data_IF_424527474160
#
_entry.id   IF_424527474160
#
_cell.length_a   1.000
_cell.length_b   1.000
_cell.length_c   1.000
_cell.angle_alpha   90.00
_cell.angle_beta   90.00
_cell.angle_gamma   90.00
#
_symmetry.space_group_name_H-M   'P 1'
#
loop_
_entity.id
_entity.type
_entity.pdbx_description
1 polymer ?
#
# COMPACT_ATOMS: atom_id res chain seq x y z
N UNK A 1 -36.67 10.41 -40.40
CA UNK A 1 -35.38 8.87 -40.46
C UNK A 1 -34.70 8.78 -40.06
N UNK A 2 -33.68 9.02 -40.02
CA UNK A 2 -32.30 9.32 -38.74
C UNK A 2 -32.35 9.65 -37.28
N UNK A 3 -33.10 10.55 -37.06
CA UNK A 3 -33.35 10.48 -35.34
C UNK A 3 -34.18 9.56 -35.12
N UNK A 4 -35.53 9.17 -35.81
CA UNK A 4 -36.16 7.90 -35.36
C UNK A 4 -35.24 6.52 -35.37
N UNK A 5 -34.28 6.59 -36.85
CA UNK A 5 -33.05 5.27 -35.79
C UNK A 5 -32.61 5.28 -34.78
N UNK A 6 -31.97 6.50 -34.66
CA UNK A 6 -31.20 6.75 -33.51
C UNK A 6 -31.71 6.23 -32.06
N UNK A 7 -33.44 7.02 -32.11
CA UNK A 7 -34.34 6.89 -30.89
C UNK A 7 -34.54 5.12 -31.18
N UNK A 8 -34.98 4.02 -32.05
CA UNK A 8 -34.70 3.45 -32.16
C UNK A 8 -33.85 2.15 -31.62
N UNK A 9 -32.75 2.69 -32.09
CA UNK A 9 -31.41 2.30 -31.27
C UNK A 9 -30.95 2.10 -29.98
N UNK A 10 -31.30 3.20 -29.25
CA UNK A 10 -31.61 3.77 -27.99
C UNK A 10 -32.62 3.40 -27.14
N UNK A 11 -33.80 2.28 -27.72
CA UNK A 11 -34.78 1.76 -27.14
C UNK A 11 -35.11 0.53 -27.63
N UNK A 12 -33.60 0.02 -28.11
CA UNK A 12 -34.17 -1.74 -28.32
C UNK A 12 -32.78 -2.48 -27.57
N UNK A 13 -32.61 -1.80 -25.69
CA UNK A 13 -31.06 -1.81 -25.47
C UNK A 13 -31.75 -2.42 -23.94
N UNK A 14 -31.85 -3.99 -24.13
CA UNK A 14 -31.29 -4.84 -23.46
C UNK A 14 -30.62 -6.10 -23.88
N UNK A 15 -29.51 -6.20 -24.28
CA UNK A 15 -29.00 -7.86 -23.55
C UNK A 15 -27.76 -8.03 -24.46
N UNK A 16 -27.16 -7.75 -25.78
CA UNK A 16 -25.93 -8.33 -26.33
C UNK A 16 -25.14 -7.50 -27.18
N UNK A 17 -25.28 -6.17 -27.30
CA UNK A 17 -25.25 -5.24 -28.34
C UNK A 17 -23.57 -4.55 -28.09
N UNK A 18 -23.46 -4.08 -27.01
CA UNK A 18 -22.51 -3.23 -26.07
C UNK A 18 -21.00 -3.68 -26.52
N UNK A 19 -20.97 -4.88 -26.70
CA UNK A 19 -19.54 -5.72 -26.76
C UNK A 19 -18.46 -5.02 -27.76
N UNK A 20 -19.51 -5.16 -29.34
CA UNK A 20 -18.48 -4.82 -30.21
C UNK A 20 -18.76 -3.41 -30.38
N UNK A 21 -19.39 -2.45 -30.34
CA UNK A 21 -19.01 -1.06 -30.14
C UNK A 21 -17.84 -0.82 -29.50
N UNK A 22 -18.06 -1.11 -27.98
CA UNK A 22 -17.34 -0.67 -27.00
C UNK A 22 -16.03 -1.28 -27.33
N UNK A 23 -15.43 -2.18 -27.48
CA UNK A 23 -14.06 -3.13 -28.61
C UNK A 23 -13.62 -2.24 -29.18
N UNK A 24 -14.68 -1.35 -30.44
CA UNK A 24 -14.12 -0.28 -31.85
C UNK A 24 -14.03 0.61 -31.51
N UNK A 25 -14.27 1.38 -29.96
CA UNK A 25 -14.29 2.47 -29.48
C UNK A 25 -13.04 2.49 -28.72
N UNK A 26 -12.79 1.20 -27.82
CA UNK A 26 -11.42 1.26 -26.78
C UNK A 26 -10.18 0.98 -27.98
N UNK A 27 -10.60 0.41 -28.95
CA UNK A 27 -9.43 -0.01 -29.87
C UNK A 27 -8.66 1.35 -30.48
N UNK A 28 -9.94 2.37 -31.01
CA UNK A 28 -10.10 3.27 -31.57
C UNK A 28 -9.04 4.64 -29.83
N UNK A 29 -9.62 4.51 -29.43
CA UNK A 29 -9.03 5.18 -27.93
C UNK A 29 -7.71 4.89 -27.66
N UNK A 30 -7.47 3.88 -27.81
CA UNK A 30 -5.87 2.75 -27.38
C UNK A 30 -5.32 3.29 -28.80
N UNK A 31 -5.82 3.33 -29.66
CA UNK A 31 -4.71 3.59 -30.73
C UNK A 31 -4.50 5.46 -30.65
N UNK A 32 -5.49 5.92 -30.35
CA UNK A 32 -5.29 7.53 -30.48
C UNK A 32 -4.37 8.05 -29.21
N UNK A 33 -4.62 7.19 -28.31
CA UNK A 33 -3.71 7.46 -26.80
C UNK A 33 -2.28 6.95 -27.52
N UNK A 34 -1.90 5.45 -27.78
CA UNK A 34 -0.37 5.16 -28.11
C UNK A 34 0.31 6.79 -28.87
N UNK A 35 -0.81 6.91 -30.41
CA UNK A 35 -0.02 8.01 -30.93
C UNK A 35 0.05 9.27 -30.35
N UNK A 36 -0.66 9.68 -29.38
CA UNK A 36 -0.64 11.04 -28.63
C UNK A 36 0.95 10.57 -27.84
N UNK A 37 1.20 9.45 -26.67
CA UNK A 37 2.55 9.38 -26.38
C UNK A 37 3.19 8.64 -27.07
N UNK A 38 3.24 8.15 -27.94
CA UNK A 38 4.69 7.84 -28.86
C UNK A 38 5.00 9.37 -29.42
N UNK A 39 4.23 10.19 -30.20
CA UNK A 39 4.52 12.00 -30.34
C UNK A 39 5.31 12.63 -29.01
N UNK A 40 4.51 12.07 -28.23
CA UNK A 40 5.09 13.05 -26.56
C UNK A 40 6.44 11.98 -26.75
N UNK A 41 7.00 10.99 -26.49
CA UNK A 41 7.63 10.92 -26.25
C UNK A 41 8.82 10.82 -27.10
N UNK A 42 8.48 10.88 -28.31
CA UNK A 42 9.70 11.23 -29.42
C UNK A 42 9.95 13.04 -29.40
N UNK A 43 9.19 13.78 -28.77
CA UNK A 43 9.30 15.25 -28.67
C UNK A 43 10.13 14.99 -27.26
N UNK A 44 10.00 14.57 -26.22
CA UNK A 44 10.83 14.57 -25.26
C UNK A 44 12.28 14.08 -25.59
N UNK A 45 12.20 13.19 -25.96
CA UNK A 45 13.58 12.31 -26.36
C UNK A 45 14.10 13.31 -27.41
N UNK A 46 13.43 14.75 -28.51
CA UNK A 46 13.87 15.81 -29.38
C UNK A 46 14.33 16.45 -28.34
N UNK A 47 13.78 16.87 -27.11
CA UNK A 47 14.00 18.32 -26.56
C UNK A 47 15.30 17.72 -25.81
N UNK A 48 14.92 16.49 -25.12
CA UNK A 48 16.33 16.41 -24.29
C UNK A 48 17.74 16.62 -25.08
N UNK A 49 17.70 15.72 -26.33
CA UNK A 49 18.82 16.09 -27.01
C UNK A 49 18.98 17.57 -27.80
N UNK A 50 18.13 17.73 -27.97
CA UNK A 50 18.34 19.39 -28.26
C UNK A 50 19.42 20.07 -27.09
N UNK A 51 18.70 20.24 -25.52
CA UNK A 51 19.17 20.87 -24.70
C UNK A 51 20.61 20.85 -24.13
N UNK A 52 21.11 18.79 -24.31
CA UNK A 52 22.07 18.37 -24.65
C UNK A 52 23.26 19.45 -25.66
N UNK A 53 22.67 19.40 -26.44
CA UNK A 53 23.82 20.25 -27.82
C UNK A 53 23.58 21.32 -27.21
N UNK A 54 22.66 22.10 -26.78
CA UNK A 54 22.81 23.69 -26.61
C UNK A 54 23.77 23.73 -25.14
N UNK A 55 23.39 23.09 -24.37
CA UNK A 55 24.85 22.88 -23.23
C UNK A 55 26.17 22.73 -23.74
N UNK A 56 26.62 21.87 -24.44
CA UNK A 56 28.01 21.52 -25.26
C UNK A 56 28.25 22.69 -25.73
N UNK A 57 27.14 23.07 -26.42
CA UNK A 57 28.19 24.38 -27.25
C UNK A 57 28.10 25.62 -26.58
N UNK A 58 27.74 25.75 -25.23
CA UNK A 58 27.58 27.30 -24.49
C UNK A 58 26.53 27.87 -24.74
N UNK A 59 25.24 27.23 -25.41
CA UNK A 59 24.17 28.58 -25.81
C UNK A 59 23.68 27.97 -24.18
N UNK A 60 23.05 29.72 -23.99
CA UNK A 60 22.21 29.54 -23.26
C UNK A 60 20.78 30.39 -23.41
N UNK A 61 19.56 29.25 -22.59
CA UNK A 61 18.10 30.11 -23.51
C UNK A 61 17.42 29.96 -21.98
N UNK A 62 16.57 30.72 -21.88
CA UNK A 62 16.03 31.07 -21.04
C UNK A 62 14.45 30.72 -21.14
N UNK A 63 13.45 29.95 -20.10
CA UNK A 63 12.13 30.16 -20.60
C UNK A 63 11.50 31.25 -20.36
N UNK A 64 10.58 31.53 -21.51
CA UNK A 64 9.38 32.89 -21.62
C UNK A 64 8.68 33.17 -20.39
N UNK A 65 8.80 32.15 -19.44
CA UNK A 65 7.81 32.67 -18.31
C UNK A 65 8.57 32.80 -17.11
N UNK A 66 10.04 32.45 -17.57
CA UNK A 66 11.29 32.76 -16.03
C UNK A 66 10.66 34.21 -14.95
N UNK A 67 10.10 35.40 -15.62
CA UNK A 67 9.88 35.97 -14.73
C UNK A 67 9.03 36.11 -13.92
N UNK A 68 7.73 34.95 -13.69
CA UNK A 68 6.87 34.42 -12.96
C UNK A 68 7.64 34.03 -12.08
N UNK A 69 7.52 34.53 -10.83
CA UNK A 69 8.09 34.16 -9.43
C UNK A 69 7.60 32.77 -9.05
N UNK A 70 6.49 32.52 -9.10
CA UNK A 70 5.28 31.52 -8.90
C UNK A 70 6.29 29.92 -9.21
N UNK A 71 6.35 29.97 -10.72
CA UNK A 71 7.02 29.29 -11.31
C UNK A 71 8.39 28.94 -11.56
N UNK A 72 8.85 30.11 -11.49
CA UNK A 72 10.62 30.36 -11.29
C UNK A 72 10.83 29.36 -9.45
N UNK A 73 10.36 29.87 -8.63
CA UNK A 73 10.30 28.88 -6.97
C UNK A 73 10.17 27.36 -7.36
N UNK A 74 8.95 26.84 -7.79
CA UNK A 74 8.52 25.80 -8.16
C UNK A 74 9.55 25.36 -8.95
N UNK A 75 10.18 25.48 -10.23
CA UNK A 75 11.51 24.66 -11.17
C UNK A 75 12.25 24.85 -9.95
N UNK A 76 12.76 25.96 -9.08
CA UNK A 76 13.84 25.47 -8.63
C UNK A 76 13.80 24.49 -7.27
N UNK A 77 12.54 24.22 -6.90
CA UNK A 77 11.98 23.71 -5.67
C UNK A 77 11.92 21.78 -6.28
N UNK A 78 11.42 21.47 -7.25
CA UNK A 78 11.79 20.52 -8.08
C UNK A 78 12.86 19.73 -8.67
N UNK A 79 13.56 20.91 -9.22
CA UNK A 79 15.07 20.46 -9.58
C UNK A 79 15.65 20.12 -8.02
N UNK A 80 15.57 21.00 -7.10
CA UNK A 80 16.70 20.34 -6.09
C UNK A 80 16.16 18.98 -5.35
N UNK A 81 14.96 18.87 -5.07
CA UNK A 81 14.30 17.62 -5.03
C UNK A 81 14.68 16.56 -5.89
N UNK A 82 14.73 16.69 -7.42
CA UNK A 82 15.45 15.83 -8.02
C UNK A 82 16.75 15.33 -8.13
N UNK A 83 17.64 16.26 -7.70
CA UNK A 83 19.04 16.22 -7.28
C UNK A 83 19.09 15.10 -5.63
N UNK A 84 18.85 16.04 -4.98
CA UNK A 84 18.47 15.17 -3.81
C UNK A 84 17.98 13.52 -3.87
N UNK A 85 17.27 12.96 -4.79
CA UNK A 85 16.50 11.88 -5.19
C UNK A 85 17.48 11.06 -6.35
N UNK A 86 18.97 11.75 -6.38
CA UNK A 86 19.75 11.18 -7.03
C UNK A 86 21.09 10.93 -6.27
N UNK A 87 20.88 11.29 -4.51
CA UNK A 87 21.46 10.99 -4.14
C UNK A 87 22.43 12.07 -3.11
N UNK A 88 22.34 13.10 -3.80
CA UNK A 88 22.87 14.52 -3.21
C UNK A 88 22.26 14.98 -1.80
N UNK A 89 23.35 15.42 -1.21
CA UNK A 89 22.15 16.26 0.23
C UNK A 89 21.78 17.52 0.43
N UNK A 90 20.91 17.86 0.94
CA UNK A 90 20.83 18.96 1.10
C UNK A 90 21.56 20.50 0.89
N UNK A 91 22.60 19.88 1.15
CA UNK A 91 23.78 20.95 1.34
C UNK A 91 24.58 20.66 -0.02
N UNK A 92 24.84 19.81 -0.79
CA UNK A 92 25.52 19.51 -1.92
C UNK A 92 24.55 20.31 -2.89
N UNK A 93 23.23 19.68 -3.07
CA UNK A 93 22.17 20.61 -3.57
C UNK A 93 22.37 22.10 -3.92
N UNK A 94 21.79 22.77 -2.69
CA UNK A 94 22.23 24.04 -2.67
C UNK A 94 23.01 24.55 -3.04
N UNK A 95 24.56 24.18 -2.76
CA UNK A 95 25.52 24.74 -3.21
C UNK A 95 25.85 24.37 -4.94
N UNK A 96 25.40 23.38 -5.38
CA UNK A 96 25.02 22.62 -6.81
C UNK A 96 24.70 23.89 -7.81
N UNK A 97 23.27 23.85 -7.16
CA UNK A 97 22.28 25.14 -8.05
C UNK A 97 23.17 26.08 -7.71
N UNK A 98 24.36 26.83 -6.86
CA UNK A 98 24.53 27.98 -6.69
C UNK A 98 26.00 28.23 -7.87
N UNK A 99 26.21 27.13 -8.97
CA UNK A 99 26.82 26.99 -9.77
C UNK A 99 26.44 27.41 -11.14
N UNK A 100 27.19 28.46 -11.73
CA UNK A 100 26.42 28.96 -13.17
C UNK A 100 25.79 28.47 -14.59
N UNK A 101 27.04 27.62 -14.28
CA UNK A 101 27.05 26.63 -15.43
C UNK A 101 25.64 25.13 -15.19
N UNK A 102 25.24 24.85 -13.84
CA UNK A 102 24.20 24.40 -13.71
C UNK A 102 22.95 25.20 -14.10
N UNK A 103 22.89 26.42 -13.37
CA UNK A 103 21.66 27.09 -13.45
C UNK A 103 21.40 27.00 -14.80
N UNK A 104 22.62 27.55 -15.51
CA UNK A 104 22.57 27.65 -17.12
C UNK A 104 21.67 26.18 -17.95
N UNK A 105 22.52 25.15 -17.15
CA UNK A 105 22.20 23.71 -17.93
C UNK A 105 20.18 23.87 -17.53
N UNK A 106 20.03 23.75 -16.31
CA UNK A 106 18.76 23.98 -16.16
C UNK A 106 17.43 24.74 -16.73
N UNK A 107 18.13 26.10 -17.12
CA UNK A 107 17.30 27.08 -17.83
C UNK A 107 16.99 26.74 -19.44
N UNK A 108 18.19 26.45 -19.91
CA UNK A 108 18.06 25.64 -21.57
C UNK A 108 17.61 24.27 -21.44
N UNK A 109 17.18 23.59 -20.77
CA UNK A 109 16.64 22.49 -20.78
C UNK A 109 15.53 22.80 -21.12
N UNK A 110 14.81 23.36 -20.04
CA UNK A 110 13.70 23.99 -19.08
C UNK A 110 12.86 25.16 -20.75
N UNK A 111 13.60 25.81 -21.70
CA UNK A 111 13.32 26.47 -22.70
C UNK A 111 13.67 25.54 -24.12
N UNK A 112 14.06 24.78 -24.12
CA UNK A 112 14.42 23.60 -25.38
C UNK A 112 12.61 22.79 -24.82
N UNK A 113 12.09 22.12 -23.92
CA UNK A 113 10.94 22.00 -23.73
C UNK A 113 10.14 22.83 -24.02
N UNK A 114 9.97 24.12 -23.63
CA UNK A 114 8.72 24.95 -23.92
C UNK A 114 9.08 24.74 -25.55
N UNK A 115 10.17 25.19 -26.17
CA UNK A 115 10.27 25.59 -27.50
C UNK A 115 9.47 23.93 -27.98
N UNK A 116 9.21 22.85 -27.58
CA UNK A 116 8.74 21.20 -28.10
C UNK A 116 7.38 21.77 -27.76
N UNK A 117 6.60 22.48 -27.40
CA UNK A 117 5.37 22.85 -27.19
C UNK A 117 4.93 22.22 -25.54
N UNK A 118 5.81 21.78 -25.31
CA UNK A 118 5.39 21.05 -23.34
C UNK A 118 4.76 22.49 -22.70
N UNK A 119 3.51 22.09 -22.05
CA UNK A 119 3.24 22.96 -21.17
C UNK A 119 3.56 23.32 -20.06
N UNK A 120 3.72 23.88 -18.90
CA UNK A 120 5.04 24.54 -18.09
C UNK A 120 5.33 23.82 -16.81
N UNK A 121 3.91 22.90 -16.61
CA UNK A 121 4.28 21.31 -15.72
C UNK A 121 5.42 20.48 -16.44
N UNK A 122 4.81 19.94 -17.74
CA UNK A 122 5.86 19.07 -18.28
C UNK A 122 7.24 19.52 -18.41
N UNK A 123 7.39 21.30 -18.67
CA UNK A 123 8.75 21.50 -19.14
C UNK A 123 9.45 21.12 -17.23
N UNK A 124 9.06 21.54 -16.43
CA UNK A 124 9.62 21.79 -14.69
C UNK A 124 9.52 19.64 -14.56
N UNK A 125 8.74 18.85 -15.05
CA UNK A 125 9.21 17.42 -15.09
C UNK A 125 9.94 16.66 -15.81
N UNK A 126 10.20 17.34 -16.77
CA UNK A 126 11.47 16.77 -17.74
C UNK A 126 12.62 17.73 -17.39
N UNK A 127 12.55 18.91 -16.93
CA UNK A 127 13.84 19.22 -15.63
C UNK A 127 14.46 18.83 -15.47
N UNK A 128 13.30 18.09 -14.68
CA UNK A 128 13.66 17.48 -13.00
C UNK A 128 14.24 16.32 -13.18
N UNK A 129 13.52 15.59 -14.53
CA UNK A 129 14.70 14.42 -15.06
C UNK A 129 15.91 14.28 -15.54
N UNK A 130 16.24 15.65 -16.03
CA UNK A 130 17.62 15.77 -16.66
C UNK A 130 18.52 15.86 -15.69
N UNK A 131 17.61 16.63 -14.74
CA UNK A 131 18.41 17.19 -13.40
C UNK A 131 19.41 16.05 -12.32
N UNK A 132 18.09 14.94 -12.48
CA UNK A 132 18.36 13.88 -11.76
C UNK A 132 19.42 13.12 -12.31
N UNK A 133 19.54 12.93 -13.64
CA UNK A 133 20.65 12.09 -14.44
C UNK A 133 21.68 13.13 -14.43
N UNK A 134 22.24 14.31 -14.47
CA UNK A 134 23.43 15.07 -14.63
C UNK A 134 23.35 14.85 -12.94
N UNK A 135 23.31 14.69 -11.83
CA UNK A 135 23.18 15.04 -10.51
C UNK A 135 24.13 13.38 -10.20
N UNK A 136 23.26 12.44 -10.67
CA UNK A 136 24.05 10.77 -10.98
C UNK A 136 25.31 10.93 -11.78
N UNK A 137 25.48 11.27 -12.91
CA UNK A 137 26.98 11.61 -13.50
C UNK A 137 28.02 12.14 -12.92
N UNK A 138 27.90 13.41 -12.08
CA UNK A 138 28.47 13.88 -11.15
C UNK A 138 28.74 13.23 -10.29
N UNK A 139 27.99 12.55 -9.58
CA UNK A 139 28.48 12.23 -8.17
C UNK A 139 29.18 10.48 -8.71
N UNK A 140 29.28 9.62 -9.83
CA UNK A 140 29.33 8.87 -10.26
C UNK A 140 31.03 9.57 -10.64
N UNK A 141 31.62 10.73 -11.26
CA UNK A 141 32.36 11.05 -11.83
C UNK A 141 33.16 11.24 -10.19
N UNK A 142 32.88 11.77 -9.17
CA UNK A 142 33.82 12.05 -8.14
C UNK A 142 34.06 10.72 -7.33
N UNK A 143 33.44 9.77 -7.20
CA UNK A 143 33.58 8.66 -7.14
C UNK A 143 34.32 7.73 -7.50
N UNK A 144 34.68 7.93 -8.84
CA UNK A 144 35.67 7.55 -9.38
C UNK A 144 37.44 8.23 -9.74
N UNK A 145 37.37 9.21 -8.96
CA UNK A 145 38.54 9.77 -8.86
C UNK A 145 39.22 9.70 -7.45
N UNK A 146 39.75 8.71 -7.22
CA UNK A 146 40.39 8.36 -5.29
C UNK A 146 41.39 10.02 -5.14
N UNK A 147 40.49 10.61 -4.91
CA UNK A 147 41.56 11.94 -4.13
C UNK A 147 43.51 11.19 -3.91
N UNK A 148 44.26 11.42 -4.64
CA UNK A 148 45.71 10.97 -4.26
C UNK A 148 45.99 13.01 -3.58
N UNK A 149 45.54 12.97 -2.45
CA UNK A 149 45.89 13.91 -1.82
C UNK A 149 45.76 13.66 -0.19
N UNK A 150 47.47 13.31 -0.13
CA UNK A 150 47.24 12.37 1.40
C UNK A 150 46.71 13.85 2.55
N UNK A 151 46.18 13.06 3.29
CA UNK A 151 45.42 13.14 4.41
C UNK A 151 46.06 12.59 5.52
N UNK A 152 46.61 13.44 6.60
CA UNK A 152 47.17 13.27 8.07
C UNK A 152 45.64 11.91 8.45
N UNK A 153 46.47 11.64 8.89
CA UNK A 153 45.97 10.22 9.80
C UNK A 153 45.36 10.79 11.02
N UNK A 154 43.74 10.66 10.89
CA UNK A 154 42.89 11.14 12.11
C UNK A 154 41.86 9.64 11.56
N UNK A 155 40.76 9.67 12.76
CA UNK A 155 40.37 8.48 13.55
C UNK A 155 39.35 7.59 12.84
N UNK A 156 39.60 7.86 11.35
CA UNK A 156 38.65 6.67 11.27
C UNK A 156 38.30 4.89 10.55
N UNK A 157 39.83 4.76 11.15
CA UNK A 157 39.80 3.28 11.30
C UNK A 157 38.84 2.71 12.13
N UNK A 158 38.35 3.47 13.58
CA UNK A 158 37.88 2.90 15.05
C UNK A 158 36.81 3.06 14.09
N UNK A 159 35.54 3.93 13.33
CA UNK A 159 34.59 3.92 12.68
C UNK A 159 34.17 3.10 11.52
N UNK A 160 34.79 2.65 10.95
CA UNK A 160 35.07 1.86 9.69
C UNK A 160 35.33 0.24 10.46
N UNK A 161 35.19 -0.28 11.72
CA UNK A 161 35.44 -1.72 12.29
C UNK A 161 34.27 -1.61 12.89
N UNK A 162 33.49 -0.98 13.99
CA UNK A 162 32.00 -0.61 14.45
C UNK A 162 30.82 -0.68 13.54
N UNK A 163 30.97 -0.28 12.13
CA UNK A 163 30.13 -0.23 11.69
C UNK A 163 30.01 -1.62 10.66
N UNK A 164 30.84 -2.08 10.52
CA UNK A 164 31.05 -3.86 10.12
C UNK A 164 30.37 -4.67 11.17
N UNK A 165 31.05 -4.75 12.41
CA UNK A 165 30.42 -5.70 13.77
C UNK A 165 28.60 -5.06 13.41
N UNK A 166 28.13 -4.04 13.66
CA UNK A 166 26.44 -3.55 13.32
C UNK A 166 25.82 -3.85 12.45
N UNK A 167 26.79 -4.37 10.75
CA UNK A 167 25.97 -4.33 9.75
C UNK A 167 25.48 -5.77 9.95
N UNK A 168 26.60 -6.83 10.61
CA UNK A 168 26.83 -8.47 10.70
C UNK A 168 25.88 -8.44 11.98
N UNK A 169 25.28 -7.71 12.85
CA UNK A 169 24.66 -8.19 13.89
C UNK A 169 23.23 -7.44 13.28
N UNK A 170 23.04 -6.45 12.82
CA UNK A 170 21.72 -6.25 11.95
C UNK A 170 21.57 -7.62 11.02
N UNK A 171 22.04 -7.75 10.66
CA UNK A 171 21.99 -9.24 9.19
C UNK A 171 21.19 -10.25 9.92
N UNK A 172 22.21 -10.67 11.04
CA UNK A 172 21.90 -11.97 12.11
C UNK A 172 20.61 -11.98 13.00
N UNK A 173 20.24 -10.49 12.88
CA UNK A 173 18.83 -10.06 14.01
C UNK A 173 17.79 -10.33 12.53
N UNK A 174 18.14 -9.68 11.26
CA UNK A 174 17.15 -9.80 10.19
C UNK A 174 17.04 -10.95 9.88
N UNK A 175 17.75 -12.20 9.43
CA UNK A 175 17.41 -13.51 9.44
C UNK A 175 17.18 -14.01 10.54
N UNK A 176 16.44 -14.06 11.34
CA UNK A 176 15.95 -14.02 12.93
C UNK A 176 14.76 -13.77 12.56
N UNK A 177 14.71 -12.45 12.33
CA UNK A 177 12.90 -12.28 12.24
C UNK A 177 12.61 -13.13 11.37
N UNK A 178 13.03 -13.31 9.91
CA UNK A 178 12.38 -14.13 8.61
C UNK A 178 12.31 -15.51 9.04
N UNK A 179 13.02 -16.01 9.70
CA UNK A 179 12.57 -17.50 10.57
C UNK A 179 11.36 -17.12 11.29
N UNK A 180 11.02 -16.22 12.18
CA UNK A 180 9.99 -16.68 12.93
C UNK A 180 9.30 -16.07 12.31
N UNK A 181 8.95 -15.38 11.09
CA UNK A 181 7.65 -14.57 10.47
C UNK A 181 7.69 -16.21 9.68
N UNK A 182 8.18 -17.20 8.84
CA UNK A 182 7.61 -18.04 8.79
C UNK A 182 7.06 -19.13 9.16
N UNK A 183 7.60 -19.07 10.60
CA UNK A 183 7.02 -20.33 11.67
C UNK A 183 5.66 -19.58 12.60
N UNK A 184 5.21 -18.68 11.58
CA UNK A 184 3.94 -17.65 12.36
C UNK A 184 4.17 -17.15 13.56
N UNK A 185 5.30 -16.58 14.08
CA UNK A 185 5.78 -15.87 15.48
C UNK A 185 6.13 -14.39 15.09
N UNK A 186 4.56 -14.24 14.25
CA UNK A 186 4.89 -12.68 14.53
C UNK A 186 5.07 -11.56 15.22
N UNK A 187 5.02 -11.52 16.17
CA UNK A 187 5.27 -10.59 17.65
C UNK A 187 7.21 -10.67 17.67
N UNK A 188 7.56 -12.07 17.22
CA UNK A 188 8.62 -12.08 18.00
C UNK A 188 9.36 -11.73 16.57
N UNK A 189 9.05 -12.04 14.87
CA UNK A 189 9.36 -11.47 14.03
C UNK A 189 9.60 -9.66 13.84
N UNK A 190 8.78 -9.16 14.46
CA UNK A 190 8.32 -7.69 14.69
C UNK A 190 9.30 -7.30 15.22
N UNK A 191 9.57 -7.83 16.29
CA UNK A 191 10.77 -7.88 17.45
C UNK A 191 12.57 -7.57 17.13
N UNK A 192 12.88 -8.75 16.04
CA UNK A 192 13.68 -8.67 15.68
C UNK A 192 14.04 -7.58 14.81
N UNK A 193 12.94 -7.71 13.37
CA UNK A 193 13.10 -6.69 12.80
C UNK A 193 13.24 -5.48 13.40
N UNK A 194 12.65 -4.92 14.48
CA UNK A 194 12.99 -3.41 15.28
C UNK A 194 14.26 -3.56 15.79
N UNK A 195 14.91 -4.76 16.36
CA UNK A 195 16.87 -4.63 16.72
C UNK A 195 17.49 -4.98 15.74
N UNK A 196 16.93 -5.50 14.59
CA UNK A 196 17.80 -5.22 12.92
C UNK A 196 18.00 -3.98 12.88
N UNK A 197 17.16 -3.17 12.61
CA UNK A 197 16.74 -1.50 12.38
C UNK A 197 17.63 -0.69 13.74
N UNK A 198 17.59 -0.89 14.99
CA UNK A 198 18.48 -0.50 15.49
C UNK A 198 19.91 -0.45 15.34
N UNK A 199 20.23 -1.93 14.83
CA UNK A 199 21.59 -2.16 14.80
C UNK A 199 22.19 -1.78 13.83
N UNK A 200 21.23 -1.89 12.71
CA UNK A 200 21.44 -0.86 11.04
C UNK A 200 20.65 -0.88 10.44
N UNK A 201 20.56 0.46 9.84
CA UNK A 201 19.21 0.85 9.11
C UNK A 201 19.60 0.13 7.77
N UNK A 202 18.79 -0.39 7.20
CA UNK A 202 18.12 -1.12 5.97
C UNK A 202 16.60 -1.25 5.28
N UNK A 203 16.60 -0.94 4.17
CA UNK A 203 15.11 -0.76 3.64
C UNK A 203 14.30 -2.26 3.94
N UNK A 204 14.94 -3.20 3.39
CA UNK A 204 14.14 -4.53 3.44
C UNK A 204 13.90 -5.07 5.18
N UNK A 205 14.16 -4.96 6.32
CA UNK A 205 14.09 -5.09 7.86
C UNK A 205 12.60 -3.81 7.75
N UNK A 206 12.53 -2.98 7.18
CA UNK A 206 11.16 -1.90 7.33
C UNK A 206 10.34 -2.33 6.38
N UNK A 207 10.51 -3.23 5.04
CA UNK A 207 9.44 -3.71 4.41
C UNK A 207 8.92 -4.86 4.95
N UNK A 208 9.72 -5.90 5.56
CA UNK A 208 9.01 -7.03 6.09
C UNK A 208 8.85 -6.60 7.41
N UNK A 209 8.86 -5.79 8.41
CA UNK A 209 7.78 -5.25 9.57
C UNK A 209 6.70 -4.90 8.78
N UNK A 210 6.36 -4.08 7.97
CA UNK A 210 5.63 -3.45 7.18
C UNK A 210 4.70 -4.34 6.94
N UNK A 211 4.80 -5.26 6.04
CA UNK A 211 3.94 -6.36 6.15
C UNK A 211 3.44 -7.37 7.15
N UNK A 212 4.16 -7.14 7.99
CA UNK A 212 3.38 -8.38 8.90
C UNK A 212 2.41 -7.10 9.93
N UNK A 213 3.22 -5.76 9.86
CA UNK A 213 1.90 -4.81 10.73
C UNK A 213 0.65 -4.78 9.93
N UNK A 214 0.53 -4.81 8.67
CA UNK A 214 -0.65 -4.95 7.49
C UNK A 214 -1.48 -6.32 7.82
N UNK A 215 -0.73 -7.15 8.39
CA UNK A 215 -1.34 -8.52 7.91
C UNK A 215 -2.20 -8.37 9.81
N UNK A 216 -1.50 -7.22 10.55
CA UNK A 216 -2.18 -6.89 12.10
C UNK A 216 -2.99 -6.13 11.77
N UNK A 217 -3.29 -5.70 11.04
CA UNK A 217 -4.38 -4.14 10.31
C UNK A 217 -3.85 -2.92 10.93
N UNK A 218 -2.66 -2.70 11.37
CA UNK A 218 -1.43 -2.04 11.65
C UNK A 218 -1.41 -1.14 10.64
N UNK A 219 -1.96 -0.87 9.92
CA UNK A 219 -1.86 -0.16 8.39
C UNK A 219 -0.95 1.53 8.58
N UNK A 220 -1.06 2.26 9.70
CA UNK A 220 -0.51 3.00 9.91
C UNK A 220 0.49 2.86 10.08
N UNK A 221 1.06 2.12 11.34
CA UNK A 221 2.37 2.17 10.94
C UNK A 221 3.36 1.24 10.02
N UNK A 222 2.79 0.69 9.29
CA UNK A 222 3.03 -0.12 8.22
C UNK A 222 3.28 1.11 6.89
N UNK A 223 2.80 2.20 7.00
CA UNK A 223 2.72 3.35 6.09
C UNK A 223 4.06 3.62 6.57
N UNK A 224 3.80 4.00 8.28
CA UNK A 224 5.86 4.61 8.30
C UNK A 224 6.91 4.01 8.39
N UNK A 225 7.04 2.72 8.36
CA UNK A 225 7.65 1.69 7.71
C UNK A 225 8.18 1.88 6.42
N UNK A 226 6.96 1.79 5.66
CA UNK A 226 7.22 2.12 3.86
C UNK A 226 8.01 3.01 3.44
N UNK A 227 7.23 4.32 4.00
CA UNK A 227 7.95 5.66 3.38
C UNK A 227 9.38 5.57 4.26
N UNK A 228 9.75 4.84 5.55
CA UNK A 228 11.42 5.24 6.13
C UNK A 228 12.07 4.27 4.88
N UNK A 229 11.54 3.09 4.50
CA UNK A 229 12.13 1.80 3.49
C UNK A 229 12.51 2.76 2.11
N UNK A 230 11.56 3.46 1.94
CA UNK A 230 11.85 4.52 0.60
C UNK A 230 12.59 5.14 0.34
N UNK A 231 13.18 5.68 2.18
CA UNK A 231 13.59 6.74 1.91
C UNK A 231 15.47 6.23 1.91
N UNK A 232 15.52 5.03 2.24
CA UNK A 232 16.46 4.15 2.42
C UNK A 232 16.93 3.42 1.04
N UNK A 233 15.88 3.20 0.34
CA UNK A 233 16.62 2.06 -0.69
C UNK A 233 17.07 3.16 -2.32
N UNK A 234 18.04 3.87 -1.79
CA UNK A 234 18.81 4.54 -2.76
C UNK A 234 19.19 3.96 -4.08
N UNK A 235 19.44 2.51 -4.43
CA UNK A 235 19.65 1.58 -5.37
C UNK A 235 18.44 1.51 -6.03
N UNK A 236 17.27 1.62 -5.39
CA UNK A 236 15.66 1.48 -5.82
C UNK A 236 15.63 0.05 -6.10
N UNK A 237 16.31 -1.01 -5.43
CA UNK A 237 16.17 -2.10 -5.62
C UNK A 237 14.68 -2.85 -5.46
N UNK A 238 14.20 -2.29 -4.44
CA UNK A 238 13.06 -2.04 -3.72
C UNK A 238 12.14 -1.78 -4.37
N UNK A 239 12.18 -0.63 -5.12
CA UNK A 239 11.00 0.15 -5.68
C UNK A 239 9.79 -0.05 -5.64
N UNK A 240 9.77 -0.63 -6.82
CA UNK A 240 8.26 -1.60 -7.40
C UNK A 240 7.23 -2.39 -6.28
N UNK A 241 8.33 -3.13 -5.17
CA UNK A 241 7.60 -3.50 -3.99
C UNK A 241 7.01 -2.76 -3.11
N UNK A 242 7.72 -1.68 -3.02
CA UNK A 242 7.70 -0.60 -1.65
C UNK A 242 6.60 0.41 -2.50
N UNK A 243 6.46 0.35 -3.68
CA UNK A 243 5.54 1.57 -4.25
C UNK A 243 3.92 1.03 -4.49
N UNK A 244 3.83 -0.32 -4.73
CA UNK A 244 3.03 -1.43 -4.67
C UNK A 244 2.33 -1.89 -3.37
N UNK A 245 2.92 -1.60 -2.11
CA UNK A 245 2.55 -1.75 -0.91
C UNK A 245 2.40 -0.35 -0.45
N UNK A 246 3.04 0.83 -0.49
CA UNK A 246 2.53 2.18 -0.45
C UNK A 246 0.98 2.43 -1.24
N UNK A 247 0.61 1.75 -2.30
CA UNK A 247 -0.58 2.19 -3.17
C UNK A 247 -1.67 2.16 -2.06
N UNK A 248 -1.92 0.11 -1.56
CA UNK A 248 -2.16 -0.22 -1.01
C UNK A 248 -2.51 0.42 1.05
N UNK A 249 -1.42 0.32 2.12
CA UNK A 249 -1.16 1.25 2.77
C UNK A 249 -2.21 2.57 3.14
N UNK A 250 -1.49 3.33 1.70
CA UNK A 250 -1.96 4.88 1.39
C UNK A 250 -3.60 5.02 1.20
N UNK A 251 -4.12 4.01 0.79
CA UNK A 251 -5.54 3.96 0.41
C UNK A 251 -6.07 3.61 1.54
N UNK A 252 -6.12 2.62 2.81
CA UNK A 252 -6.42 2.24 3.62
C UNK A 252 -6.23 3.32 5.24
N UNK A 253 -5.15 3.78 5.05
CA UNK A 253 -4.97 4.69 5.90
C UNK A 253 -6.02 6.46 6.07
N UNK A 254 -6.71 6.30 4.91
CA UNK A 254 -7.28 7.66 4.41
C UNK A 254 -7.82 8.54 5.84
N UNK A 255 -8.41 7.63 6.57
CA UNK A 255 -9.22 8.24 7.76
C UNK A 255 -8.05 9.08 8.63
N UNK A 256 -6.76 9.01 8.94
CA UNK A 256 -5.97 9.51 9.54
C UNK A 256 -5.47 10.95 8.84
N UNK A 257 -6.12 11.31 7.57
CA UNK A 257 -5.97 12.67 7.11
C UNK A 257 -6.77 13.22 6.65
N UNK A 258 -8.30 12.76 6.51
CA UNK A 258 -9.49 13.43 6.44
C UNK A 258 -10.52 13.73 7.79
N UNK A 259 -9.62 13.81 8.75
CA UNK A 259 -10.44 14.18 10.12
C UNK A 259 -11.13 13.38 10.64
N UNK A 260 -11.56 12.22 10.09
CA UNK A 260 -12.76 10.74 10.21
C UNK A 260 -12.10 10.44 11.53
N UNK A 261 -11.24 10.20 11.70
CA UNK A 261 -10.34 9.34 13.19
C UNK A 261 -11.00 10.05 14.65
N UNK A 262 -10.49 11.40 14.40
CA UNK A 262 -11.05 12.71 15.38
C UNK A 262 -12.86 12.54 16.06
N UNK A 263 -13.52 11.86 15.01
CA UNK A 263 -14.88 11.87 15.13
C UNK A 263 -15.37 10.24 15.55
N UNK A 264 -14.55 9.43 15.65
CA UNK A 264 -14.88 8.28 15.71
C UNK A 264 -15.17 7.91 17.25
N UNK A 265 -16.26 7.53 17.56
CA UNK A 265 -16.91 7.17 19.26
C UNK A 265 -15.40 6.21 19.54
N UNK A 266 -15.08 6.49 20.72
CA UNK A 266 -13.70 5.53 21.25
C UNK A 266 -14.97 4.30 22.09
N UNK A 267 -14.40 2.82 22.32
CA UNK A 267 -14.32 1.88 22.90
C UNK A 267 -14.26 1.92 24.18
N UNK A 268 -15.03 2.81 25.17
CA UNK A 268 -14.94 3.45 26.49
C UNK A 268 -15.77 2.38 27.15
N UNK A 269 -16.80 1.75 26.67
CA UNK A 269 -17.39 0.55 27.30
C UNK A 269 -17.74 -0.79 26.13
N UNK A 270 -18.32 -1.67 27.40
CA UNK A 270 -19.05 -3.19 26.38
C UNK A 270 -19.60 -2.84 25.42
N UNK A 271 -20.87 -2.37 25.89
CA UNK A 271 -21.87 -1.73 25.13
C UNK A 271 -21.47 -0.64 23.88
N UNK A 272 -20.47 0.36 24.34
CA UNK A 272 -20.24 0.92 23.37
C UNK A 272 -19.38 0.17 22.01
N UNK A 273 -18.21 -1.00 22.49
CA UNK A 273 -17.86 -1.57 21.59
C UNK A 273 -18.26 -2.73 20.57
N UNK A 274 -19.35 -2.97 21.49
CA UNK A 274 -20.49 -4.18 20.33
C UNK A 274 -20.96 -2.96 19.29
N UNK A 275 -21.85 -2.04 19.79
CA UNK A 275 -22.28 -0.65 18.71
C UNK A 275 -21.55 -0.61 17.33
N UNK A 276 -20.47 -0.31 18.41
CA UNK A 276 -19.18 0.51 17.05
C UNK A 276 -18.77 -0.62 16.20
N UNK A 277 -18.62 -2.38 16.87
CA UNK A 277 -18.34 -3.78 15.88
C UNK A 277 -19.56 -4.01 14.94
N UNK A 278 -20.91 -3.55 15.20
CA UNK A 278 -21.74 -4.04 14.82
C UNK A 278 -21.97 -3.09 13.59
N UNK A 279 -21.74 -1.62 13.77
CA UNK A 279 -21.87 -0.55 12.57
C UNK A 279 -20.90 -0.95 11.40
N UNK A 280 -20.08 -1.34 12.02
CA UNK A 280 -18.49 -1.24 11.26
C UNK A 280 -18.63 -2.48 10.22
N UNK A 281 -19.61 -3.71 10.62
CA UNK A 281 -20.23 -4.78 10.07
C UNK A 281 -20.98 -4.41 9.08
N UNK A 282 -22.20 -4.19 9.34
CA UNK A 282 -23.08 -3.69 8.48
C UNK A 282 -22.63 -2.53 7.66
N UNK A 283 -22.00 -1.35 7.78
CA UNK A 283 -21.28 -0.71 6.76
C UNK A 283 -20.49 -1.05 5.91
N UNK A 284 -19.63 -2.34 6.36
CA UNK A 284 -18.65 -2.46 5.33
C UNK A 284 -19.14 -3.26 4.50
N UNK A 285 -20.11 -4.39 5.11
CA UNK A 285 -20.78 -5.33 4.28
C UNK A 285 -22.18 -5.16 3.36
N UNK A 286 -22.68 -3.83 3.76
CA UNK A 286 -23.46 -3.36 2.83
C UNK A 286 -24.65 -3.95 3.50
N UNK A 287 -24.87 -4.47 4.70
CA UNK A 287 -25.93 -4.97 5.41
C UNK A 287 -27.02 -3.92 5.96
N UNK A 288 -28.54 -3.48 5.63
CA UNK A 288 -28.83 -2.77 6.09
C UNK A 288 -29.28 -3.02 7.65
N UNK A 289 -29.66 -2.29 8.45
CA UNK A 289 -29.57 -2.33 9.91
C UNK A 289 -31.10 -3.42 10.21
N UNK A 290 -32.19 -3.37 9.29
CA UNK A 290 -32.98 -4.28 9.44
C UNK A 290 -32.90 -5.82 8.90
N UNK A 291 -32.21 -5.89 7.67
CA UNK A 291 -31.61 -7.20 7.43
C UNK A 291 -30.65 -7.38 8.26
N UNK A 292 -29.84 -7.07 9.41
CA UNK A 292 -28.97 -7.16 10.14
C UNK A 292 -29.97 -7.73 11.32
N UNK A 293 -30.77 -6.89 11.85
CA UNK A 293 -31.81 -7.40 12.83
C UNK A 293 -32.40 -8.59 12.70
N UNK A 294 -32.84 -8.58 11.69
CA UNK A 294 -33.83 -10.23 11.37
C UNK A 294 -33.00 -11.30 10.64
N UNK A 295 -31.73 -10.63 10.60
CA UNK A 295 -31.08 -11.99 10.02
C UNK A 295 -31.25 -12.45 8.75
N UNK A 296 -31.61 -11.94 7.69
CA UNK A 296 -32.52 -11.84 6.53
C UNK A 296 -31.33 -11.30 5.34
N UNK A 297 -29.98 -11.30 5.47
CA UNK A 297 -29.35 -11.08 4.69
C UNK A 297 -28.18 -12.59 3.85
N UNK A 298 -27.66 -12.21 2.61
CA UNK A 298 -26.42 -13.67 2.42
C UNK A 298 -25.53 -13.48 3.22
N UNK A 299 -25.32 -14.66 4.30
CA UNK A 299 -24.04 -14.67 5.02
C UNK A 299 -22.31 -15.20 4.66
N UNK A 300 -23.10 -15.93 2.95
CA UNK A 300 -21.57 -16.23 2.57
C UNK A 300 -20.32 -15.61 2.77
N UNK A 301 -20.53 -14.35 2.67
CA UNK A 301 -18.86 -13.52 2.97
C UNK A 301 -18.63 -13.14 4.32
N UNK A 302 -19.99 -13.05 5.32
CA UNK A 302 -19.90 -12.45 6.63
C UNK A 302 -19.03 -14.02 7.67
N UNK A 303 -19.81 -15.65 6.93
CA UNK A 303 -19.23 -16.42 7.61
C UNK A 303 -17.91 -16.83 7.11
N UNK A 304 -17.33 -16.37 5.82
CA UNK A 304 -16.20 -16.64 5.26
C UNK A 304 -15.26 -15.45 6.42
N UNK A 305 -15.28 -14.58 6.31
CA UNK A 305 -14.54 -13.11 7.30
C UNK A 305 -14.32 -14.23 8.31
N UNK A 306 -15.41 -14.85 9.01
CA UNK A 306 -14.96 -15.28 10.33
C UNK A 306 -13.90 -16.30 10.22
N UNK A 307 -13.76 -17.17 9.70
CA UNK A 307 -13.59 -18.02 9.14
C UNK A 307 -11.77 -17.75 8.93
N UNK A 308 -11.33 -16.49 8.10
CA UNK A 308 -10.79 -15.88 7.85
C UNK A 308 -9.79 -15.20 8.78
N UNK A 309 -10.46 -14.95 9.53
CA UNK A 309 -10.21 -14.25 10.84
C UNK A 309 -9.62 -14.51 11.50
N UNK A 310 -10.46 -16.25 12.08
CA UNK A 310 -9.82 -17.15 13.18
C UNK A 310 -8.17 -17.52 12.48
N UNK A 311 -8.25 -17.99 11.44
CA UNK A 311 -6.99 -18.54 10.50
C UNK A 311 -6.02 -16.90 11.09
N UNK A 312 -6.39 -15.77 10.44
CA UNK A 312 -5.59 -14.71 10.48
C UNK A 312 -4.97 -14.37 12.06
N UNK A 313 -5.83 -14.69 12.84
CA UNK A 313 -5.67 -14.67 14.76
C UNK A 313 -4.49 -15.89 14.90
N UNK A 314 -4.40 -17.08 14.30
CA UNK A 314 -3.70 -17.96 14.80
C UNK A 314 -2.11 -17.49 13.92
N UNK A 315 -2.49 -17.21 13.07
CA UNK A 315 -1.24 -17.06 12.08
C UNK A 315 -0.29 -15.58 12.19
N UNK A 316 -1.39 -14.61 12.56
CA UNK A 316 -0.34 -13.39 12.78
C UNK A 316 -0.67 -12.46 14.22
N UNK A 317 -1.71 -13.24 15.21
CA UNK A 317 -1.96 -12.64 16.61
C UNK A 317 -1.19 -13.56 17.50
N UNK A 318 -1.81 -12.69 19.13
CA UNK A 318 -1.67 -13.44 20.44
C UNK A 318 -2.47 -14.12 20.54
N UNK A 319 -3.09 -15.33 20.20
CA UNK A 319 -4.35 -15.94 20.50
C UNK A 319 -5.20 -15.78 22.12
N UNK A 320 -3.99 -15.61 23.03
CA UNK A 320 -4.71 -15.35 24.50
C UNK A 320 -5.38 -13.61 24.41
N UNK A 321 -5.12 -12.96 24.01
CA UNK A 321 -5.78 -11.75 23.55
C UNK A 321 -6.67 -11.62 22.68
N UNK A 322 -7.08 -12.91 22.63
CA UNK A 322 -8.84 -13.09 21.91
C UNK A 322 -9.49 -14.47 22.54
N UNK A 323 -9.80 -14.25 23.53
CA UNK A 323 -10.16 -15.62 24.62
C UNK A 323 -11.55 -16.27 24.33
N UNK A 324 -12.38 -15.45 23.50
CA UNK A 324 -13.08 -16.28 22.76
C UNK A 324 -13.28 -17.25 21.67
N UNK A 325 -11.87 -16.63 21.08
CA UNK A 325 -11.52 -17.39 19.95
C UNK A 325 -10.81 -18.97 20.02
N UNK A 326 -10.41 -18.80 21.24
CA UNK A 326 -9.65 -20.12 21.89
C UNK A 326 -10.66 -21.05 22.08
N UNK A 327 -11.80 -20.82 22.44
CA UNK A 327 -13.02 -22.12 21.95
C UNK A 327 -13.43 -21.98 20.86
N UNK A 328 -13.58 -20.79 19.58
CA UNK A 328 -13.86 -21.72 18.54
C UNK A 328 -13.16 -22.25 17.81
N UNK A 329 -11.91 -22.26 18.04
CA UNK A 329 -10.77 -23.12 17.65
C UNK A 329 -10.49 -23.96 17.83
N UNK A 330 -11.42 -24.62 19.18
CA UNK A 330 -11.81 -26.30 19.78
C UNK A 330 -12.98 -26.49 19.51
N UNK A 331 -13.78 -26.05 18.97
CA UNK A 331 -15.13 -26.59 17.93
C UNK A 331 -15.19 -26.41 16.71
N UNK A 332 -14.22 -26.16 15.98
CA UNK A 332 -13.54 -25.59 14.49
C UNK A 332 -12.02 -26.14 14.73
N UNK A 333 -12.07 -27.19 13.98
CA UNK A 333 -10.71 -28.02 13.35
C UNK A 333 -10.02 -27.66 12.14
N UNK A 334 -8.83 -26.96 12.41
CA UNK A 334 -7.93 -26.26 11.72
C UNK A 334 -8.19 -26.63 10.31
N UNK A 335 -8.10 -27.97 9.77
CA UNK A 335 -8.36 -28.19 8.63
C UNK A 335 -9.68 -27.83 7.96
N UNK A 336 -10.57 -27.85 9.12
CA UNK A 336 -12.12 -27.40 8.36
C UNK A 336 -11.98 -25.61 8.23
N UNK A 337 -11.30 -24.75 9.12
CA UNK A 337 -11.22 -23.58 8.80
C UNK A 337 -10.55 -23.38 7.41
N UNK A 338 -9.18 -24.07 7.42
CA UNK A 338 -8.82 -24.02 5.68
C UNK A 338 -9.36 -24.25 4.57
N UNK A 339 -10.21 -24.96 4.81
CA UNK A 339 -11.10 -25.49 4.24
C UNK A 339 -12.23 -24.56 3.62
N UNK A 340 -12.76 -23.69 4.71
CA UNK A 340 -13.53 -22.66 4.93
C UNK A 340 -12.92 -21.28 4.42
N UNK A 341 -11.51 -21.05 4.42
CA UNK A 341 -10.77 -20.03 4.15
C UNK A 341 -10.61 -20.67 2.41
N UNK A 342 -10.24 -21.49 2.20
CA UNK A 342 -10.00 -22.10 1.09
C UNK A 342 -10.89 -22.04 0.06
N UNK A 343 -12.67 -21.78 0.34
CA UNK A 343 -13.72 -21.91 -0.49
C UNK A 343 -14.01 -20.04 -0.39
N UNK A 344 -13.51 -19.23 -0.59
CA UNK A 344 -14.05 -17.69 -0.84
C UNK A 344 -14.81 -18.12 -2.03
N UNK A 345 -16.21 -17.35 -1.64
CA UNK A 345 -17.42 -17.53 -2.32
C UNK A 345 -17.39 -16.10 -3.72
N UNK A 346 -16.70 -14.98 -3.59
CA UNK A 346 -16.36 -14.01 -4.35
C UNK A 346 -15.24 -13.12 -3.38
N UNK A 347 -13.96 -13.39 -4.37
CA UNK A 347 -12.95 -12.89 -3.54
C UNK A 347 -12.65 -11.42 -3.77
N UNK A 348 -13.14 -11.17 -4.60
CA UNK A 348 -13.50 -9.61 -5.45
C UNK A 348 -13.90 -9.22 -4.45
N UNK A 349 -15.40 -9.49 -4.32
CA UNK A 349 -16.39 -8.23 -3.49
C UNK A 349 -15.78 -8.90 -2.02
N UNK A 350 -15.23 -9.81 -1.75
CA UNK A 350 -14.45 -9.97 -0.46
C UNK A 350 -13.21 -9.27 0.16
N UNK A 351 -12.11 -8.43 -0.91
CA UNK A 351 -11.45 -7.92 -1.12
C UNK A 351 -11.87 -6.12 -1.17
N UNK A 352 -12.83 -6.15 -1.21
CA UNK A 352 -13.71 -4.67 -1.30
C UNK A 352 -14.68 -4.30 0.08
N UNK A 353 -15.17 -5.33 0.63
CA UNK A 353 -15.40 -5.83 2.24
C UNK A 353 -14.57 -5.58 3.17
N UNK A 354 -12.87 -5.95 3.11
CA UNK A 354 -12.18 -6.02 3.90
C UNK A 354 -11.19 -5.12 3.49
N UNK A 355 -10.95 -4.07 2.83
CA UNK A 355 -10.62 -2.56 2.24
C UNK A 355 -11.41 -2.10 3.50
N UNK A 356 -12.91 -1.78 3.01
CA UNK A 356 -13.45 -0.79 3.84
C UNK A 356 -13.40 -1.37 5.29
N UNK A 357 -13.56 -2.21 5.89
CA UNK A 357 -13.46 -2.67 7.56
C UNK A 357 -12.33 -2.34 7.69
N UNK A 358 -11.02 -2.30 6.97
CA UNK A 358 -9.48 -2.02 7.56
C UNK A 358 -9.24 -0.85 7.67
N UNK A 359 -10.05 -0.15 6.48
CA UNK A 359 -9.95 1.30 6.89
C UNK A 359 -10.72 1.80 8.11
N UNK A 360 -11.48 1.54 8.14
CA UNK A 360 -12.05 1.87 10.01
C UNK A 360 -11.41 1.41 11.06
N UNK A 361 -10.76 0.41 10.88
CA UNK A 361 -10.39 -0.65 11.92
C UNK A 361 -8.55 0.10 12.23
N UNK A 362 -8.13 0.05 11.53
CA UNK A 362 -6.68 0.85 11.81
C UNK A 362 -6.83 2.05 12.11
N UNK A 363 -8.02 2.85 12.42
CA UNK A 363 -8.16 4.39 13.11
C UNK A 363 -7.96 4.27 14.35
N UNK A 364 -8.12 3.02 15.28
CA UNK A 364 -7.72 2.52 16.59
C UNK A 364 -6.88 2.36 16.90
N UNK A 365 -6.34 2.96 17.92
CA UNK A 365 -5.39 2.47 18.94
C UNK A 365 -5.19 0.62 18.95
N UNK A 366 -4.27 0.09 19.32
CA UNK A 366 -4.28 -1.30 18.96
C UNK A 366 -4.88 -1.94 19.83
N UNK A 367 -5.27 -1.69 21.29
CA UNK A 367 -5.99 -2.30 22.13
C UNK A 367 -7.34 -2.21 21.76
N UNK A 368 -7.91 -0.61 21.27
CA UNK A 368 -9.38 -0.62 21.16
C UNK A 368 -9.32 -1.59 19.92
N UNK A 369 -8.62 -1.57 18.57
CA UNK A 369 -9.42 -2.22 17.75
C UNK A 369 -9.40 -3.28 17.39
N UNK A 370 -8.67 -4.32 18.67
CA UNK A 370 -8.44 -5.43 18.80
C UNK A 370 -9.31 -5.45 19.55
N UNK A 371 -10.06 -4.62 20.95
CA UNK A 371 -11.69 -5.01 21.28
C UNK A 371 -12.77 -4.89 20.42
N UNK A 372 -12.74 -4.04 19.55
CA UNK A 372 -13.83 -3.79 18.41
C UNK A 372 -13.78 -5.24 17.77
N UNK A 373 -12.90 -5.65 17.01
CA UNK A 373 -12.63 -7.10 16.55
C UNK A 373 -12.93 -8.14 17.02
N UNK A 374 -12.83 -8.17 18.75
CA UNK A 374 -13.51 -9.27 19.49
C UNK A 374 -14.84 -9.26 19.13
N UNK A 375 -15.55 -7.90 19.54
CA UNK A 375 -16.91 -7.79 19.85
C UNK A 375 -17.12 -8.40 17.68
N UNK A 376 -16.64 -7.96 17.06
CA UNK A 376 -16.80 -8.36 15.46
C UNK A 376 -17.18 -9.22 15.36
N UNK A 377 -16.28 -10.68 15.80
CA UNK A 377 -15.80 -12.13 15.57
C UNK A 377 -16.97 -12.75 16.79
N UNK A 378 -17.58 -12.18 17.96
CA UNK A 378 -18.95 -12.17 18.26
C UNK A 378 -20.07 -12.46 17.71
N UNK A 379 -19.96 -11.38 17.04
CA UNK A 379 -21.45 -10.66 16.98
C UNK A 379 -21.51 -11.85 15.42
N UNK A 380 -20.99 -11.73 14.37
CA UNK A 380 -20.76 -12.70 13.45
C UNK A 380 -20.77 -13.93 14.17
N UNK A 381 -20.50 -14.82 14.94
CA UNK A 381 -21.00 -15.90 15.38
C UNK A 381 -22.27 -16.23 16.13
N UNK A 382 -22.26 -15.50 16.53
CA UNK A 382 -24.01 -14.95 16.87
C UNK A 382 -25.23 -15.21 15.46
N UNK A 383 -24.96 -14.18 14.30
CA UNK A 383 -25.66 -14.44 13.73
C UNK A 383 -25.93 -16.03 12.69
N UNK A 384 -24.80 -15.81 12.70
CA UNK A 384 -24.54 -17.88 12.31
C UNK A 384 -24.92 -18.67 12.94
N UNK A 385 -24.87 -18.89 14.50
CA UNK A 385 -25.68 -19.26 15.53
C UNK A 385 -27.40 -19.02 14.91
N UNK A 386 -27.56 -17.81 14.85
CA UNK A 386 -29.64 -17.74 14.78
C UNK A 386 -29.67 -18.04 13.15
N UNK A 387 -28.88 -18.00 12.48
CA UNK A 387 -28.67 -18.71 10.84
C UNK A 387 -28.75 -20.61 10.77
N UNK A 388 -28.37 -20.52 11.65
CA UNK A 388 -28.11 -22.70 12.03
C UNK A 388 -29.02 -22.94 13.07
N UNK A 389 -29.63 -22.41 13.48
CA UNK A 389 -30.56 -22.88 14.82
C UNK A 389 -32.04 -22.12 15.39
N UNK A 390 -32.04 -21.21 14.02
CA UNK A 390 -32.86 -19.60 13.86
C UNK A 390 -33.02 -19.21 15.15
N UNK A 391 -34.24 -18.02 15.78
CA UNK A 391 -34.00 -17.23 16.37
C UNK A 391 -33.76 -18.24 18.40
N UNK A 392 -34.10 -19.03 18.51
CA UNK A 392 -34.10 -19.89 19.92
C UNK A 392 -32.92 -21.13 19.78
N UNK A 393 -31.79 -20.16 19.26
CA UNK A 393 -30.60 -21.34 18.62
C UNK A 393 -29.96 -21.77 20.59
N UNK A 394 -30.54 -21.36 21.52
CA UNK A 394 -30.40 -21.78 22.81
C UNK A 394 -31.00 -22.50 23.44
N UNK A 395 -31.92 -23.22 22.62
CA UNK A 395 -33.54 -24.19 22.96
C UNK A 395 -33.24 -25.58 21.98
N UNK A 396 -33.20 -26.89 23.17
CA UNK A 396 -32.59 -28.23 23.21
C UNK A 396 -33.09 -28.94 21.85
N UNK A 397 -34.73 -28.24 21.34
CA UNK A 397 -35.23 -28.81 20.43
C UNK A 397 -34.83 -27.99 18.99
N UNK A 398 -33.72 -27.53 18.40
CA UNK A 398 -33.58 -26.49 16.90
C UNK A 398 -33.11 -27.55 16.12
N UNK A 399 -33.44 -27.22 15.20
CA UNK A 399 -33.03 -28.55 13.93
C UNK A 399 -31.76 -28.05 13.47
N UNK A 400 -30.11 -28.21 13.64
CA UNK A 400 -29.47 -27.78 13.18
C UNK A 400 -29.37 -27.71 11.79
N UNK A 401 -28.50 -26.53 11.25
CA UNK A 401 -28.32 -26.51 9.72
C UNK A 401 -27.37 -25.49 9.67
N UNK A 402 -26.73 -25.23 8.22
CA UNK A 402 -25.41 -24.71 7.90
C UNK A 402 -24.38 -24.75 8.78
N UNK A 403 -23.24 -23.98 9.09
CA UNK A 403 -21.95 -24.15 9.20
C UNK A 403 -21.75 -25.17 10.32
N UNK A 404 -22.71 -25.03 11.11
CA UNK A 404 -22.17 -25.75 12.31
C UNK A 404 -22.32 -27.07 12.01
N UNK A 405 -23.59 -27.65 11.04
CA UNK A 405 -23.96 -28.99 10.78
C UNK A 405 -22.63 -29.39 9.78
N UNK A 406 -21.97 -28.53 9.05
CA UNK A 406 -21.32 -28.81 8.41
C UNK A 406 -20.09 -29.35 8.85
N UNK A 407 -19.67 -28.76 10.27
CA UNK A 407 -18.29 -28.69 10.95
C UNK A 407 -18.71 -30.14 11.80
N UNK A 408 -19.74 -30.86 12.35
CA UNK A 408 -20.15 -32.00 12.56
C UNK A 408 -19.65 -32.82 11.81
N UNK A 409 -20.52 -32.61 10.63
CA UNK A 409 -20.30 -33.64 9.54
C UNK A 409 -18.88 -34.05 8.86
N UNK A 410 -17.82 -32.84 8.85
CA UNK A 410 -16.42 -32.97 8.74
C UNK A 410 -15.78 -33.26 9.71
N UNK A 411 -15.98 -33.22 11.12
CA UNK A 411 -15.03 -33.73 12.16
C UNK A 411 -15.71 -35.77 12.32
N UNK A 412 -17.04 -36.14 11.99
CA UNK A 412 -17.29 -37.31 11.60
C UNK A 412 -16.43 -38.20 10.46
N UNK A 413 -16.82 -37.62 9.37
CA UNK A 413 -15.88 -37.93 8.37
C UNK A 413 -14.61 -38.30 8.33
N UNK A 414 -14.11 -37.41 9.35
CA UNK A 414 -12.20 -37.59 9.26
C UNK A 414 -12.27 -38.61 10.65
N UNK A 415 -12.64 -38.81 11.64
CA UNK A 415 -12.59 -39.73 12.97
C UNK A 415 -12.67 -41.46 12.34
N UNK A 416 -13.33 -41.57 11.14
CA UNK A 416 -13.88 -42.64 10.25
C UNK A 416 -12.59 -42.95 9.63
N UNK A 417 -11.10 -42.27 9.25
CA UNK A 417 -10.20 -42.64 8.23
C UNK A 417 -9.33 -42.90 8.79
N UNK A 418 -9.27 -43.06 10.61
CA UNK A 418 -8.87 -43.51 11.26
C UNK A 418 -8.75 -45.04 12.09
#
# INVERSE_FOLDING_TARGET
>A
MAIVFIIALILAWPTYGLSLLALAAFAMLRGYLRGKVGKARAAYVSAEQEAMKAIQQGTKKVPTWLHDTEWQKQLVAESKKAAQAAGMTPIQSSSWFSQHDITDAVLTVTACFERHGFSKAEQIVGTSDFVKKLAQQQLKQKSAKPDAGEREVQPAAVEAMTSQGEYEQGRILFEAGMASALAYKCQEAIEYYSQSIKAHENPAPYINRANLLSKRIRHHEALQDLLMAKRLDFAQEFSSQIDHELSIVYALTQNYRNGVRETLAKPSSSDGCRDIAEALLQTSFEISHLAWEYNTFDHSLLEFHFFNELDNIVKFEAVNEYPEVGGWLADYPEHFIQMKVGSCPDLAAYQSVEARLHTHLCTYDEPDMRLVRRHMLYRIHCQLMVRDFGGFWDALDSECRGVTKEAETFIASNENTH
#
